data_IF_012535227013
#
_entry.id   IF_012535227013
#
_cell.length_a   1.000
_cell.length_b   1.000
_cell.length_c   1.000
_cell.angle_alpha   90.00
_cell.angle_beta   90.00
_cell.angle_gamma   90.00
#
_symmetry.space_group_name_H-M   'P 1'
#
loop_
_entity.id
_entity.type
_entity.pdbx_description
1 polymer ?
#
# COMPACT_ATOMS: atom_id res chain seq x y z
N UNK A 1 -17.92 -24.96 19.86
CA UNK A 1 -18.44 -23.91 19.13
C UNK A 1 -20.29 -23.44 19.54
N UNK A 2 -21.02 -24.56 19.84
CA UNK A 2 -22.32 -24.71 19.99
C UNK A 2 -22.40 -23.43 21.42
N UNK A 3 -21.96 -23.58 22.03
CA UNK A 3 -22.05 -22.55 23.41
C UNK A 3 -21.94 -20.89 22.95
N UNK A 4 -20.90 -21.04 22.07
CA UNK A 4 -21.13 -19.25 21.25
C UNK A 4 -22.00 -19.26 20.42
N UNK A 5 -22.42 -20.19 19.41
CA UNK A 5 -23.69 -20.11 18.76
C UNK A 5 -24.89 -19.33 19.49
N UNK A 6 -25.05 -20.22 20.51
CA UNK A 6 -26.45 -19.65 21.50
C UNK A 6 -26.00 -18.25 22.23
N UNK A 7 -25.00 -17.87 22.78
CA UNK A 7 -24.63 -16.49 23.10
C UNK A 7 -24.65 -16.15 22.44
N UNK A 8 -24.27 -15.47 21.20
CA UNK A 8 -24.72 -14.80 19.60
C UNK A 8 -25.90 -14.43 19.75
N UNK A 9 -26.89 -15.74 19.85
CA UNK A 9 -28.24 -15.57 19.59
C UNK A 9 -29.11 -14.68 20.69
N UNK A 10 -28.53 -14.90 21.81
CA UNK A 10 -28.90 -14.27 23.36
C UNK A 10 -28.41 -12.77 22.76
N UNK A 11 -26.96 -12.16 22.60
CA UNK A 11 -26.94 -11.17 22.42
C UNK A 11 -27.84 -10.30 21.71
N UNK A 12 -27.63 -11.24 20.48
CA UNK A 12 -28.73 -10.28 19.03
C UNK A 12 -29.99 -9.88 19.92
N UNK A 13 -30.66 -11.09 20.02
CA UNK A 13 -31.97 -11.13 20.20
C UNK A 13 -32.41 -9.96 21.87
N UNK A 14 -31.30 -10.15 22.89
CA UNK A 14 -31.56 -9.28 24.19
C UNK A 14 -30.54 -8.31 23.89
N UNK A 15 -29.21 -7.89 23.57
CA UNK A 15 -28.71 -6.76 24.17
C UNK A 15 -28.66 -6.12 23.08
N UNK A 16 -29.00 -6.25 21.44
CA UNK A 16 -29.00 -5.55 20.39
C UNK A 16 -30.28 -4.98 20.23
N UNK A 17 -31.09 -5.76 20.23
CA UNK A 17 -32.54 -5.27 19.88
C UNK A 17 -33.11 -4.17 21.21
N UNK A 18 -32.59 -4.87 22.38
CA UNK A 18 -32.98 -3.56 23.11
C UNK A 18 -32.24 -2.09 22.71
N UNK A 19 -30.94 -2.06 21.96
CA UNK A 19 -30.69 -1.20 21.92
C UNK A 19 -31.02 -0.25 20.12
N UNK A 20 -31.49 -1.40 19.44
CA UNK A 20 -32.04 -0.66 18.40
C UNK A 20 -33.80 -0.09 18.06
N UNK A 21 -33.94 -0.74 19.01
CA UNK A 21 -35.66 -0.21 19.84
C UNK A 21 -35.70 1.24 20.65
N UNK A 22 -34.34 1.11 21.22
CA UNK A 22 -34.40 3.39 21.46
C UNK A 22 -33.76 4.43 20.16
N UNK A 23 -32.86 3.33 19.66
CA UNK A 23 -31.71 4.27 18.46
C UNK A 23 -30.94 3.08 18.00
N UNK A 24 -32.51 3.25 16.07
CA UNK A 24 -32.00 2.41 14.90
C UNK A 24 -30.41 3.02 14.44
N UNK A 25 -29.85 1.94 13.92
CA UNK A 25 -28.51 2.25 13.28
C UNK A 25 -28.84 3.24 12.30
N UNK A 26 -27.76 3.68 11.61
CA UNK A 26 -27.18 4.81 10.52
C UNK A 26 -27.94 4.47 9.45
N UNK A 27 -27.67 3.03 9.48
CA UNK A 27 -28.32 2.60 8.01
C UNK A 27 -28.77 1.27 8.22
N UNK A 28 -29.50 0.96 7.35
CA UNK A 28 -29.76 -0.52 7.54
C UNK A 28 -29.09 -1.73 7.08
N UNK A 29 -27.68 -1.47 6.14
CA UNK A 29 -26.99 -2.59 5.68
C UNK A 29 -25.54 -1.25 5.48
N UNK A 30 -24.76 -2.05 6.35
CA UNK A 30 -23.46 -1.58 6.50
C UNK A 30 -22.29 -2.56 5.03
N UNK A 31 -21.37 -1.46 4.12
CA UNK A 31 -20.80 -2.15 3.05
C UNK A 31 -19.16 -1.16 3.45
N UNK A 32 -18.58 -2.10 2.82
CA UNK A 32 -17.45 -1.32 2.39
C UNK A 32 -17.08 -0.41 1.12
N UNK A 33 -16.23 0.43 1.03
CA UNK A 33 -15.89 1.11 -0.40
C UNK A 33 -15.89 0.40 -1.62
N UNK A 34 -16.26 -1.04 -1.47
CA UNK A 34 -16.05 -1.48 -2.41
C UNK A 34 -17.17 -2.76 -2.48
N UNK A 35 -18.35 -2.31 -1.91
CA UNK A 35 -19.38 -3.30 -1.58
C UNK A 35 -19.72 -4.29 -1.15
N UNK A 36 -18.67 -4.62 -0.34
CA UNK A 36 -18.74 -6.10 0.38
C UNK A 36 -19.79 -5.86 1.83
N UNK A 37 -21.31 -5.96 1.72
CA UNK A 37 -21.70 -6.28 3.27
C UNK A 37 -20.93 -7.10 4.14
N UNK A 38 -20.81 -6.27 5.38
CA UNK A 38 -20.44 -6.92 6.44
C UNK A 38 -21.39 -6.97 7.65
N UNK A 39 -21.18 -7.65 8.91
CA UNK A 39 -22.04 -7.81 9.72
C UNK A 39 -21.88 -6.84 11.08
N UNK A 40 -22.50 -6.83 11.93
CA UNK A 40 -22.37 -6.13 12.91
C UNK A 40 -21.48 -7.01 14.08
N UNK A 41 -21.24 -7.75 13.78
CA UNK A 41 -20.04 -8.69 14.45
C UNK A 41 -19.58 -10.13 13.72
N UNK A 42 -17.80 -10.22 13.89
CA UNK A 42 -17.58 -11.56 13.57
C UNK A 42 -16.92 -12.14 14.56
N UNK A 43 -16.82 -13.39 14.48
CA UNK A 43 -16.39 -14.44 15.33
C UNK A 43 -16.10 -15.72 14.89
N UNK A 44 -15.94 -16.64 15.96
CA UNK A 44 -15.05 -17.77 15.27
C UNK A 44 -15.85 -18.83 14.70
N UNK A 45 -17.45 -18.29 14.15
CA UNK A 45 -18.47 -19.09 13.74
C UNK A 45 -18.22 -18.73 12.55
N UNK A 46 -18.13 -17.37 11.74
CA UNK A 46 -17.93 -16.95 10.50
C UNK A 46 -16.70 -17.46 9.41
N UNK A 47 -15.80 -18.53 10.66
CA UNK A 47 -15.11 -19.13 9.52
C UNK A 47 -14.80 -20.54 10.01
N UNK A 48 -16.02 -21.20 10.24
CA UNK A 48 -16.05 -22.37 10.79
C UNK A 48 -15.60 -23.36 9.13
N UNK A 49 -15.78 -22.60 8.38
CA UNK A 49 -15.18 -23.37 7.00
C UNK A 49 -13.95 -23.56 6.49
N UNK A 50 -13.21 -22.42 7.32
CA UNK A 50 -11.74 -21.69 6.86
C UNK A 50 -10.62 -23.40 7.15
N UNK A 51 -10.31 -23.81 5.87
CA UNK A 51 -8.95 -24.93 6.22
C UNK A 51 -7.92 -24.33 6.67
N UNK A 52 -7.46 -24.16 7.89
CA UNK A 52 -6.42 -22.97 8.47
C UNK A 52 -5.07 -23.99 7.57
N UNK A 53 -5.19 -24.81 7.16
CA UNK A 53 -3.65 -25.22 6.46
C UNK A 53 -3.25 -25.06 4.93
N UNK A 54 -4.56 -25.07 4.66
CA UNK A 54 -5.10 -25.15 3.05
C UNK A 54 -5.14 -23.46 2.63
N UNK A 55 -6.16 -23.03 3.53
CA UNK A 55 -6.52 -21.32 3.30
C UNK A 55 -5.58 -20.05 4.10
N UNK A 56 -4.83 -20.39 5.03
CA UNK A 56 -4.11 -19.69 5.43
C UNK A 56 -2.52 -20.01 5.46
N UNK A 57 -2.15 -21.13 5.47
CA UNK A 57 -0.78 -21.49 5.95
C UNK A 57 -0.14 -20.98 7.38
N UNK A 58 1.47 -21.08 6.21
CA UNK A 58 2.41 -21.39 7.12
C UNK A 58 2.79 -20.01 6.16
N UNK A 59 3.52 -18.84 6.81
CA UNK A 59 4.42 -17.70 6.16
C UNK A 59 5.23 -18.46 4.93
N UNK A 60 5.84 -17.60 3.77
CA UNK A 60 6.93 -18.63 2.89
C UNK A 60 6.44 -19.55 2.57
N UNK A 61 5.14 -20.32 2.50
CA UNK A 61 4.43 -21.77 1.96
C UNK A 61 3.81 -21.07 0.99
N UNK A 62 3.01 -21.88 -0.18
CA UNK A 62 1.86 -21.91 -0.85
C UNK A 62 0.62 -21.73 0.42
N UNK A 63 -0.56 -20.99 0.38
CA UNK A 63 -0.91 -19.75 -0.33
C UNK A 63 -0.32 -19.01 -0.24
N UNK A 64 0.68 -18.40 0.43
CA UNK A 64 1.76 -17.26 0.94
C UNK A 64 0.33 -16.31 1.70
N UNK A 65 -1.00 -16.93 2.34
CA UNK A 65 -1.89 -15.50 2.76
C UNK A 65 -1.50 -15.02 3.83
N UNK A 66 0.07 -15.25 4.99
CA UNK A 66 0.43 -15.15 5.73
C UNK A 66 1.72 -14.38 6.00
N UNK A 67 2.39 -14.30 4.12
CA UNK A 67 3.36 -13.36 3.52
C UNK A 67 4.25 -14.41 2.89
N UNK A 68 5.35 -13.90 2.20
CA UNK A 68 5.80 -14.40 1.10
C UNK A 68 7.48 -14.81 1.45
N UNK A 69 7.53 -14.79 2.79
CA UNK A 69 8.81 -15.08 3.16
C UNK A 69 8.81 -15.48 4.55
N UNK A 70 9.42 -16.84 5.29
CA UNK A 70 9.15 -17.29 6.61
C UNK A 70 9.40 -16.57 7.60
N UNK A 71 10.29 -15.48 7.75
CA UNK A 71 10.62 -14.64 8.73
C UNK A 71 10.13 -13.39 8.98
N UNK A 72 8.93 -12.98 7.59
CA UNK A 72 9.18 -11.47 7.23
C UNK A 72 9.98 -10.29 7.93
N UNK A 73 9.15 -9.73 8.75
CA UNK A 73 9.61 -8.44 9.21
C UNK A 73 10.79 -8.71 10.45
N UNK A 74 10.98 -9.57 11.00
CA UNK A 74 11.79 -10.42 11.79
C UNK A 74 12.91 -10.69 11.26
N UNK A 75 13.36 -11.17 10.10
CA UNK A 75 14.49 -11.38 9.36
C UNK A 75 14.70 -9.78 8.90
N UNK A 76 13.83 -8.85 8.13
CA UNK A 76 14.34 -8.13 7.17
C UNK A 76 13.08 -7.15 7.15
N UNK A 77 13.01 -6.01 7.49
CA UNK A 77 12.24 -4.78 7.38
C UNK A 77 12.03 -4.59 5.63
N UNK A 78 10.60 -4.51 5.64
CA UNK A 78 10.13 -3.79 4.04
C UNK A 78 11.40 -2.31 3.68
N UNK A 79 11.27 -2.68 2.40
CA UNK A 79 12.38 -1.48 2.15
C UNK A 79 11.25 0.12 2.30
N UNK A 80 12.23 0.82 2.74
CA UNK A 80 11.59 1.97 3.04
C UNK A 80 11.91 2.89 1.42
N UNK A 81 11.11 2.83 0.78
CA UNK A 81 10.89 3.32 -0.47
C UNK A 81 10.40 4.56 -1.09
N UNK A 82 10.73 6.20 -0.69
CA UNK A 82 10.16 6.84 -1.09
C UNK A 82 10.03 7.45 -2.62
N UNK A 83 8.84 7.38 -3.43
CA UNK A 83 9.09 8.29 -4.80
C UNK A 83 9.11 9.47 -5.12
N UNK A 84 10.51 9.60 -5.44
CA UNK A 84 11.04 11.32 -5.43
C UNK A 84 11.81 11.88 -7.20
N UNK A 85 11.16 12.87 -7.35
CA UNK A 85 11.79 13.50 -8.56
C UNK A 85 11.47 14.65 -8.84
N UNK A 86 11.86 16.01 -9.59
CA UNK A 86 11.27 17.24 -9.86
C UNK A 86 13.04 17.60 -10.16
N UNK A 87 12.40 18.78 -11.23
CA UNK A 87 13.49 19.68 -11.75
C UNK A 87 14.65 19.07 -12.26
N UNK A 88 16.03 18.90 -12.04
CA UNK A 88 16.82 18.70 -12.42
C UNK A 88 17.67 17.16 -12.55
N UNK A 89 18.42 16.79 -12.93
CA UNK A 89 18.95 15.35 -12.38
C UNK A 89 19.79 15.60 -10.80
N UNK A 90 20.49 16.87 -10.84
CA UNK A 90 21.13 17.08 -9.91
C UNK A 90 20.50 17.70 -8.36
N UNK A 91 18.85 18.50 -8.57
CA UNK A 91 17.70 18.27 -8.07
C UNK A 91 17.51 17.52 -7.18
N UNK A 92 17.23 16.45 -8.03
CA UNK A 92 16.85 14.84 -7.72
C UNK A 92 18.16 14.14 -6.99
N UNK A 93 19.38 14.03 -7.36
CA UNK A 93 19.95 13.83 -6.71
C UNK A 93 20.52 13.99 -5.39
N UNK A 94 20.33 15.29 -5.06
CA UNK A 94 20.73 15.71 -3.88
C UNK A 94 19.21 15.38 -3.20
N UNK A 95 17.87 15.31 -3.19
CA UNK A 95 16.91 14.22 -2.90
C UNK A 95 17.51 13.70 -2.21
N UNK A 96 17.72 12.57 -2.99
CA UNK A 96 17.98 10.82 -3.28
C UNK A 96 19.51 11.05 -1.80
N UNK A 97 20.74 11.48 -1.88
CA UNK A 97 21.47 11.73 -0.93
C UNK A 97 20.80 12.26 0.11
N UNK A 98 19.92 13.13 0.44
CA UNK A 98 19.20 13.40 1.52
C UNK A 98 18.26 11.85 1.76
N UNK A 99 17.58 12.01 1.41
CA UNK A 99 16.58 10.72 1.76
C UNK A 99 17.51 9.53 2.38
N UNK A 100 18.59 8.89 1.83
CA UNK A 100 19.34 7.76 2.17
C UNK A 100 20.25 8.40 3.39
N UNK A 101 20.26 9.41 3.62
CA UNK A 101 20.95 10.04 4.82
C UNK A 101 20.22 9.49 6.11
N UNK A 102 18.96 10.28 5.70
CA UNK A 102 17.03 10.22 6.72
C UNK A 102 17.16 8.50 7.12
N UNK A 103 17.84 7.86 6.85
CA UNK A 103 17.11 5.85 6.54
C UNK A 103 16.44 5.54 5.66
N UNK A 104 16.22 6.16 4.28
CA UNK A 104 15.26 5.74 2.93
C UNK A 104 16.63 4.51 2.42
N UNK A 105 16.00 3.38 2.34
CA UNK A 105 16.55 2.31 2.10
C UNK A 105 16.58 1.55 0.58
N UNK A 106 16.06 2.55 -0.26
CA UNK A 106 15.94 2.31 -1.70
C UNK A 106 15.36 3.39 -2.89
N UNK A 107 15.64 3.43 -3.55
CA UNK A 107 15.40 4.51 -4.38
C UNK A 107 14.30 3.93 -5.34
N UNK A 108 13.64 5.54 -5.80
CA UNK A 108 12.40 5.73 -7.05
C UNK A 108 12.05 6.93 -7.55
N UNK A 109 12.51 6.73 -8.94
CA UNK A 109 12.69 7.77 -9.78
C UNK A 109 10.95 8.34 -10.06
N UNK A 110 10.77 9.34 -10.11
CA UNK A 110 9.79 10.01 -10.61
C UNK A 110 10.32 11.15 -11.55
N UNK A 111 9.53 10.77 -12.78
CA UNK A 111 9.89 11.23 -14.32
C UNK A 111 8.58 12.20 -14.30
N UNK A 112 9.45 13.52 -15.47
CA UNK A 112 8.71 14.43 -15.42
C UNK A 112 7.49 14.16 -17.22
N UNK A 113 6.48 14.69 -17.13
CA UNK A 113 5.86 14.01 -17.92
C UNK A 113 6.25 14.15 -19.36
N UNK A 114 7.20 15.15 -20.31
CA UNK A 114 7.67 14.96 -21.42
C UNK A 114 9.01 13.38 -21.15
N UNK A 115 10.12 13.12 -20.39
CA UNK A 115 10.02 11.61 -19.77
C UNK A 115 9.30 10.92 -20.12
N UNK A 116 7.95 10.83 -19.52
CA UNK A 116 7.21 9.71 -19.11
C UNK A 116 6.66 9.38 -20.60
N UNK A 117 6.56 10.67 -21.82
CA UNK A 117 6.06 10.61 -23.01
C UNK A 117 6.92 10.42 -24.22
N UNK A 118 7.82 10.05 -24.09
CA UNK A 118 8.90 10.16 -24.68
C UNK A 118 9.66 11.70 -25.69
N UNK A 119 9.88 12.85 -25.01
CA UNK A 119 9.54 14.01 -25.57
C UNK A 119 11.03 14.64 -25.02
N UNK A 120 11.82 15.18 -25.80
CA UNK A 120 13.21 15.70 -24.85
C UNK A 120 12.75 16.92 -24.71
N UNK A 121 13.27 17.53 -23.39
CA UNK A 121 12.80 18.87 -22.77
C UNK A 121 12.97 20.04 -23.89
N UNK A 122 13.40 20.19 -25.27
CA UNK A 122 13.45 21.21 -26.20
C UNK A 122 12.15 20.78 -26.75
N UNK A 123 12.04 19.91 -26.94
CA UNK A 123 9.86 20.02 -27.97
C UNK A 123 9.14 20.71 -27.49
N UNK A 124 8.52 21.12 -28.36
CA UNK A 124 7.20 22.47 -28.47
C UNK A 124 5.85 21.73 -27.09
N UNK A 125 6.14 20.62 -27.22
CA UNK A 125 4.93 19.96 -26.65
C UNK A 125 5.88 19.91 -25.10
N UNK A 126 6.72 19.88 -24.63
CA UNK A 126 7.25 19.53 -23.72
C UNK A 126 7.34 20.94 -22.79
N UNK A 127 6.38 22.04 -23.01
CA UNK A 127 7.08 23.66 -22.74
C UNK A 127 6.01 24.04 -21.45
N UNK A 128 6.50 23.85 -20.40
CA UNK A 128 5.92 24.27 -19.18
C UNK A 128 5.43 22.85 -18.20
N UNK A 129 6.09 21.89 -18.40
CA UNK A 129 5.98 20.47 -18.25
C UNK A 129 7.16 20.06 -17.63
N UNK A 130 8.50 20.37 -18.47
CA UNK A 130 9.84 19.83 -17.82
C UNK A 130 10.16 19.92 -16.18
N UNK A 131 10.46 19.31 -15.77
CA UNK A 131 11.15 19.20 -14.43
C UNK A 131 9.75 19.63 -13.52
N UNK A 132 8.52 19.20 -13.51
CA UNK A 132 7.68 20.02 -12.83
C UNK A 132 6.70 19.21 -11.98
N UNK A 133 6.78 17.85 -12.33
CA UNK A 133 5.83 16.68 -11.55
C UNK A 133 6.94 15.58 -11.58
N UNK A 134 8.32 15.28 -11.87
CA UNK A 134 9.02 14.78 -11.73
C UNK A 134 10.82 15.31 -12.24
N UNK A 135 11.89 14.47 -12.13
CA UNK A 135 12.72 15.09 -12.58
C UNK A 135 13.03 14.65 -14.49
N UNK A 136 13.56 15.99 -14.98
CA UNK A 136 13.96 16.03 -16.42
C UNK A 136 15.08 15.15 -17.08
N UNK A 137 14.74 14.22 -17.70
CA UNK A 137 15.55 12.76 -18.31
C UNK A 137 15.63 12.62 -19.85
N UNK A 138 16.46 13.33 -20.49
CA UNK A 138 16.22 13.69 -22.34
C UNK A 138 17.44 12.35 -22.75
N UNK A 139 18.78 12.57 -21.70
CA UNK A 139 19.95 11.71 -22.10
C UNK A 139 20.76 10.94 -21.28
N UNK A 140 21.58 10.01 -21.48
CA UNK A 140 22.43 8.98 -20.75
C UNK A 140 23.10 10.04 -19.67
N UNK A 141 23.71 11.76 -19.90
CA UNK A 141 24.54 12.50 -19.01
C UNK A 141 23.58 12.60 -17.87
N UNK A 142 22.17 13.04 -17.87
CA UNK A 142 21.08 13.26 -16.98
C UNK A 142 21.44 12.14 -15.85
N UNK A 143 21.16 10.66 -16.30
CA UNK A 143 21.20 9.65 -15.62
C UNK A 143 22.49 9.10 -14.70
N UNK A 144 23.65 9.68 -15.12
CA UNK A 144 24.74 9.68 -14.60
C UNK A 144 24.64 10.78 -13.79
N UNK A 145 23.95 11.84 -13.91
CA UNK A 145 24.07 12.62 -12.82
C UNK A 145 23.09 12.34 -11.73
N UNK A 146 21.95 11.69 -11.65
CA UNK A 146 20.73 11.32 -11.26
C UNK A 146 21.77 10.58 -10.05
N UNK A 147 22.34 9.72 -10.39
CA UNK A 147 23.35 8.74 -9.90
C UNK A 147 24.46 9.03 -9.24
N UNK A 148 24.87 10.56 -9.23
CA UNK A 148 26.36 10.51 -9.40
C UNK A 148 26.35 10.05 -7.53
N UNK A 149 27.96 9.77 -7.34
CA UNK A 149 27.97 9.33 -5.78
C UNK A 149 26.81 8.58 -5.09
N UNK A 150 25.87 7.18 -6.54
CA UNK A 150 25.01 6.59 -4.90
C UNK A 150 26.05 5.03 -5.99
N UNK A 151 25.98 4.37 -5.16
CA UNK A 151 26.41 3.15 -5.39
C UNK A 151 25.18 1.85 -6.37
N UNK A 152 25.30 1.69 -7.59
CA UNK A 152 24.00 1.02 -8.07
C UNK A 152 24.30 -0.70 -8.02
#
# INVERSE_FOLDING_TARGET
>A
MGDLKERLRQWDEGKVQKALSKFPERKPVFKTTSDIEFKRLFTPLDIEQLDYVNDLGFPGEYPFTRGVQPTMYRGRYWTMRQYAGFGTAEDTNKRYKYLLDHGQTGLSVAFDLPTQIGYDSDHELSYGEVGKTGVAIDTLKDMEILFEGIPL
#
